data_IF_648817380694
#
_entry.id   IF_648817380694
#
_cell.length_a   1.000
_cell.length_b   1.000
_cell.length_c   1.000
_cell.angle_alpha   90.00
_cell.angle_beta   90.00
_cell.angle_gamma   90.00
#
_symmetry.space_group_name_H-M   'P 1'
#
loop_
_entity.id
_entity.type
_entity.pdbx_description
1 polymer ?
#
# COMPACT_ATOMS: atom_id res chain seq x y z
N UNK A 1 36.07 -40.05 35.18
CA UNK A 1 36.62 -39.46 36.10
C UNK A 1 36.83 -37.47 36.13
N UNK A 2 35.80 -37.02 36.53
CA UNK A 2 35.28 -35.83 37.39
C UNK A 2 36.07 -34.55 37.50
N UNK A 3 35.41 -33.38 37.12
CA UNK A 3 34.95 -32.42 37.81
C UNK A 3 34.66 -31.11 36.75
N UNK A 4 33.59 -30.87 37.36
CA UNK A 4 33.05 -29.61 37.94
C UNK A 4 32.81 -28.07 36.47
N UNK A 5 31.68 -28.16 35.92
CA UNK A 5 30.08 -27.74 36.95
C UNK A 5 30.37 -25.96 37.92
N UNK A 6 31.01 -25.09 37.08
CA UNK A 6 30.77 -23.85 37.74
C UNK A 6 29.45 -22.86 37.08
N UNK A 7 28.31 -23.08 37.63
CA UNK A 7 27.24 -22.04 37.32
C UNK A 7 27.72 -20.70 37.42
N UNK A 8 27.44 -19.88 37.05
CA UNK A 8 27.32 -17.80 37.19
C UNK A 8 25.89 -17.85 36.92
N UNK A 9 24.91 -17.93 38.10
CA UNK A 9 24.04 -16.72 38.43
C UNK A 9 24.07 -15.52 38.24
N UNK A 10 23.81 -15.21 36.86
CA UNK A 10 23.40 -13.82 36.91
C UNK A 10 22.17 -12.81 37.42
N UNK A 11 22.34 -11.94 38.52
CA UNK A 11 20.90 -11.89 38.89
C UNK A 11 20.03 -11.34 38.16
N UNK A 12 18.50 -11.86 38.55
CA UNK A 12 17.33 -10.24 37.89
C UNK A 12 17.69 -9.57 38.90
N UNK A 13 17.80 -8.34 38.77
CA UNK A 13 17.22 -7.05 39.36
C UNK A 13 15.74 -6.71 38.97
N UNK A 14 15.12 -7.07 39.90
CA UNK A 14 13.55 -6.90 39.72
C UNK A 14 13.25 -5.30 40.33
N UNK A 15 13.38 -4.58 39.76
CA UNK A 15 13.21 -2.84 39.79
C UNK A 15 11.57 -2.89 39.77
N UNK A 16 11.36 -2.80 41.12
CA UNK A 16 10.23 -2.48 42.15
C UNK A 16 9.12 -0.97 42.09
N UNK A 17 8.27 -0.76 41.16
CA UNK A 17 8.26 0.62 40.56
C UNK A 17 6.82 0.61 41.63
N UNK A 18 7.29 1.94 42.41
CA UNK A 18 6.48 2.59 43.30
C UNK A 18 5.27 3.56 43.03
N UNK A 19 4.19 3.07 42.93
CA UNK A 19 3.01 3.79 42.56
C UNK A 19 3.05 5.01 43.75
N UNK A 20 3.34 6.07 43.33
CA UNK A 20 2.89 7.01 44.39
C UNK A 20 1.87 7.87 43.97
N UNK A 21 0.39 7.54 44.67
CA UNK A 21 -0.69 8.28 44.57
C UNK A 21 -0.67 9.74 45.13
N UNK A 22 -0.73 10.94 44.48
CA UNK A 22 -0.62 12.36 44.88
C UNK A 22 -2.12 12.62 44.72
N UNK A 23 -3.04 12.58 45.98
CA UNK A 23 -3.97 13.55 45.96
C UNK A 23 -4.03 14.49 46.29
N UNK A 24 -4.28 15.71 45.74
CA UNK A 24 -4.08 17.17 46.14
C UNK A 24 -5.66 17.98 45.41
N UNK A 25 -6.42 17.96 46.53
CA UNK A 25 -7.49 18.92 46.93
C UNK A 25 -7.02 20.55 46.98
N UNK A 26 -7.44 21.44 46.05
CA UNK A 26 -7.20 22.66 45.84
C UNK A 26 -8.34 23.31 46.15
N UNK A 27 -9.48 23.76 47.07
CA UNK A 27 -10.26 24.51 46.83
C UNK A 27 -9.87 25.84 46.71
N UNK A 28 -10.27 26.70 45.98
CA UNK A 28 -10.29 27.73 45.87
C UNK A 28 -11.24 28.69 44.45
N UNK A 29 -12.19 29.02 45.17
CA UNK A 29 -13.05 29.95 44.50
C UNK A 29 -12.62 31.12 44.09
N UNK A 30 -12.64 31.97 43.03
CA UNK A 30 -12.71 33.32 42.96
C UNK A 30 -13.27 33.35 41.50
N UNK A 31 -14.23 34.73 41.94
CA UNK A 31 -14.86 35.21 41.06
C UNK A 31 -14.75 35.62 39.74
N UNK A 32 -15.72 35.31 38.73
CA UNK A 32 -15.54 35.35 37.47
C UNK A 32 -16.42 37.33 37.20
N UNK A 33 -15.06 37.33 36.05
CA UNK A 33 -15.78 38.71 35.63
C UNK A 33 -16.60 38.22 34.44
N UNK A 34 -17.66 39.42 34.23
CA UNK A 34 -18.32 38.60 32.85
C UNK A 34 -17.32 39.26 31.51
N UNK A 35 -17.28 38.50 30.70
CA UNK A 35 -16.43 38.85 29.74
C UNK A 35 -17.03 38.42 28.61
N UNK A 36 -17.39 39.39 27.71
CA UNK A 36 -18.38 39.09 26.57
C UNK A 36 -18.26 37.73 25.60
N UNK A 37 -19.06 37.24 25.42
CA UNK A 37 -19.04 35.82 24.31
C UNK A 37 -18.05 36.06 22.98
N UNK A 38 -16.53 35.71 23.03
CA UNK A 38 -16.10 35.41 22.51
C UNK A 38 -16.28 34.39 21.38
N UNK A 39 -16.78 34.64 19.77
CA UNK A 39 -16.54 33.77 18.97
C UNK A 39 -15.96 32.48 19.11
N UNK A 40 -16.37 31.45 19.30
CA UNK A 40 -15.59 30.04 19.37
C UNK A 40 -15.26 30.44 18.16
N UNK A 41 -13.63 30.50 17.30
CA UNK A 41 -13.66 29.64 16.26
C UNK A 41 -13.51 28.40 16.23
N UNK A 42 -14.43 27.96 14.73
CA UNK A 42 -14.57 26.34 14.68
C UNK A 42 -13.29 25.85 14.73
N UNK A 43 -13.38 24.93 15.44
CA UNK A 43 -12.06 24.13 15.48
C UNK A 43 -12.28 23.31 14.52
N UNK A 44 -10.88 23.59 13.73
CA UNK A 44 -10.42 22.68 12.53
C UNK A 44 -10.57 20.62 12.72
N UNK A 45 -12.05 20.76 12.80
CA UNK A 45 -12.21 19.34 12.17
C UNK A 45 -11.35 18.39 11.44
N UNK A 46 -10.43 18.07 11.90
CA UNK A 46 -9.52 17.17 10.70
C UNK A 46 -10.17 16.04 10.25
N UNK A 47 -10.52 16.91 8.75
CA UNK A 47 -11.50 16.51 7.59
C UNK A 47 -10.73 15.00 7.27
N UNK A 48 -11.11 14.41 7.73
CA UNK A 48 -10.57 12.97 7.65
C UNK A 48 -11.61 12.02 6.36
N UNK A 49 -11.52 12.85 5.14
CA UNK A 49 -11.79 12.05 3.98
C UNK A 49 -10.80 11.41 3.55
N UNK A 50 -10.85 10.37 2.72
CA UNK A 50 -10.04 9.36 1.94
C UNK A 50 -8.87 10.33 1.52
N UNK A 51 -7.45 10.47 1.99
CA UNK A 51 -6.44 11.49 1.61
C UNK A 51 -5.94 10.17 0.35
N UNK A 52 -6.10 11.11 -0.90
CA UNK A 52 -5.56 10.16 -1.48
C UNK A 52 -3.76 10.82 -1.97
N UNK A 53 -3.75 11.28 -0.98
CA UNK A 53 -1.94 11.92 -0.34
C UNK A 53 -0.64 10.46 -0.15
N UNK A 54 -1.53 9.65 0.50
CA UNK A 54 -0.63 8.69 0.50
C UNK A 54 -0.98 7.06 0.55
N UNK A 55 -0.44 6.15 0.07
CA UNK A 55 -0.94 4.74 0.08
C UNK A 55 -0.53 4.02 1.07
N UNK A 56 -0.71 2.64 1.61
CA UNK A 56 -0.88 1.49 2.02
C UNK A 56 0.10 0.14 1.76
N UNK A 57 1.62 0.07 2.16
CA UNK A 57 2.04 -0.94 1.69
C UNK A 57 2.46 -2.19 3.16
N UNK A 58 1.77 -3.27 3.14
CA UNK A 58 1.25 -4.30 4.41
C UNK A 58 0.81 -3.34 5.68
N UNK A 59 0.07 -2.53 5.55
CA UNK A 59 -0.72 -1.80 6.80
C UNK A 59 0.62 -0.12 6.75
N UNK A 60 1.60 -0.25 6.35
CA UNK A 60 2.69 1.04 6.60
C UNK A 60 1.98 1.83 5.29
N UNK A 61 1.75 3.28 6.10
CA UNK A 61 1.10 4.05 5.22
C UNK A 61 2.92 4.98 4.42
N UNK A 62 2.54 4.76 3.11
CA UNK A 62 3.56 5.86 2.24
C UNK A 62 3.00 6.77 1.74
N UNK A 63 3.71 8.27 2.14
CA UNK A 63 3.48 9.28 1.54
C UNK A 63 3.49 9.06 -0.25
N UNK A 64 2.71 9.86 -0.60
CA UNK A 64 2.14 10.27 -2.26
C UNK A 64 4.14 10.78 -2.49
N UNK A 65 4.26 11.75 -1.98
CA UNK A 65 5.42 12.35 -2.12
C UNK A 65 7.11 11.37 -2.34
N UNK A 66 6.96 10.08 -1.62
CA UNK A 66 7.81 9.39 -1.52
C UNK A 66 7.68 8.64 -3.04
N UNK A 67 6.89 8.79 -3.83
CA UNK A 67 6.65 8.05 -5.02
C UNK A 67 6.58 8.96 -6.12
N UNK A 68 6.14 9.99 -6.24
CA UNK A 68 6.32 11.51 -7.14
C UNK A 68 7.84 12.08 -6.76
N UNK A 69 8.19 12.04 -5.99
CA UNK A 69 9.60 12.90 -5.65
C UNK A 69 10.39 12.04 -4.42
N UNK A 70 11.15 11.18 -5.34
CA UNK A 70 11.50 9.64 -4.02
C UNK A 70 13.13 10.22 -3.54
N UNK A 71 12.87 10.39 -2.08
CA UNK A 71 14.53 10.53 -1.14
C UNK A 71 15.20 9.23 -1.54
N UNK A 72 16.45 9.37 -2.33
CA UNK A 72 17.39 8.47 -2.30
C UNK A 72 18.18 8.07 -0.83
N UNK A 73 18.61 6.73 -0.72
CA UNK A 73 19.63 6.56 0.22
C UNK A 73 21.11 7.41 -0.04
N UNK A 74 21.35 7.72 -0.93
CA UNK A 74 22.66 8.60 -1.29
C UNK A 74 22.64 10.09 -1.03
N UNK A 75 21.23 10.72 -0.97
CA UNK A 75 21.09 11.93 -0.16
C UNK A 75 20.48 11.72 1.38
N UNK A 76 20.65 11.23 1.79
CA UNK A 76 20.43 11.09 3.20
C UNK A 76 21.66 11.77 4.02
N UNK A 77 21.82 12.25 5.10
CA UNK A 77 22.90 12.66 6.06
C UNK A 77 23.67 11.62 6.62
N UNK A 78 24.96 12.00 6.86
CA UNK A 78 25.96 10.71 7.36
C UNK A 78 25.29 9.51 8.41
N UNK A 79 24.52 10.44 9.10
CA UNK A 79 23.90 9.40 10.14
C UNK A 79 22.30 8.19 9.57
N UNK A 80 21.90 8.96 8.45
CA UNK A 80 21.13 8.51 7.85
C UNK A 80 21.75 6.93 6.95
N UNK A 81 22.82 7.24 6.31
CA UNK A 81 23.82 6.14 5.80
C UNK A 81 24.60 5.50 6.72
N UNK A 82 24.78 6.03 7.85
CA UNK A 82 25.38 5.36 8.45
C UNK A 82 24.31 4.09 9.35
N UNK A 83 23.08 4.38 9.80
CA UNK A 83 22.34 3.65 10.28
C UNK A 83 21.56 2.11 9.03
N UNK A 84 22.03 2.93 7.75
CA UNK A 84 21.50 1.46 6.39
C UNK A 84 22.71 0.72 6.73
N UNK A 85 24.06 0.89 6.14
CA UNK A 85 25.11 0.68 6.48
C UNK A 85 25.65 -0.27 7.57
N UNK A 86 24.82 -0.05 8.61
CA UNK A 86 25.12 -0.98 9.69
C UNK A 86 23.97 -1.38 10.41
N UNK A 87 23.11 -1.88 9.90
CA UNK A 87 21.93 -2.26 9.71
C UNK A 87 22.21 -4.08 9.89
N UNK A 88 21.50 -4.30 10.68
CA UNK A 88 21.92 -6.28 10.41
C UNK A 88 20.75 -6.95 10.56
N UNK A 89 20.50 -8.12 10.21
CA UNK A 89 19.12 -8.78 10.99
C UNK A 89 19.54 -9.56 11.48
N UNK A 90 18.57 -10.39 12.54
CA UNK A 90 18.18 -11.27 13.44
C UNK A 90 19.97 -12.24 13.65
N UNK A 91 20.12 -12.45 12.63
CA UNK A 91 20.53 -13.40 13.11
C UNK A 91 22.49 -12.55 13.16
N UNK A 92 22.16 -11.57 12.53
CA UNK A 92 23.95 -10.60 12.90
C UNK A 92 24.17 -10.25 11.75
N UNK A 93 23.98 -11.07 10.42
CA UNK A 93 24.30 -10.78 8.79
C UNK A 93 23.85 -9.18 8.78
N UNK A 94 25.01 -8.28 7.96
CA UNK A 94 24.35 -7.31 7.70
C UNK A 94 23.47 -7.24 6.35
N UNK A 95 22.80 -6.01 6.32
CA UNK A 95 21.89 -5.57 5.33
C UNK A 95 22.45 -5.49 4.22
N UNK A 96 22.48 -6.39 3.37
CA UNK A 96 22.42 -6.28 1.96
C UNK A 96 21.61 -5.80 1.08
N UNK A 97 21.52 -4.48 0.37
CA UNK A 97 20.83 -3.93 -0.41
C UNK A 97 21.35 -4.17 -1.88
N UNK A 98 20.24 -5.25 -2.75
CA UNK A 98 20.83 -4.80 -3.79
C UNK A 98 20.47 -3.55 -4.69
N UNK A 99 21.06 -3.23 -5.57
CA UNK A 99 20.68 -1.91 -6.15
C UNK A 99 20.47 -1.04 -5.59
N UNK A 100 21.23 -0.54 -4.39
CA UNK A 100 20.76 0.73 -3.51
C UNK A 100 20.49 1.56 -4.39
N UNK A 101 20.56 2.32 -5.15
CA UNK A 101 20.08 3.11 -6.28
C UNK A 101 18.65 3.25 -6.59
N UNK A 102 18.42 1.89 -6.63
CA UNK A 102 16.72 2.03 -6.31
C UNK A 102 15.53 1.46 -5.43
N UNK A 103 16.28 1.89 -4.22
CA UNK A 103 15.36 2.37 -3.05
C UNK A 103 15.43 3.90 -2.84
N UNK A 104 14.26 3.88 -1.96
CA UNK A 104 13.89 5.57 -1.84
C UNK A 104 13.51 4.83 -0.34
N UNK A 105 13.36 6.27 0.49
CA UNK A 105 13.03 6.52 1.87
C UNK A 105 12.09 7.36 2.32
N UNK A 106 10.89 6.13 2.71
CA UNK A 106 9.39 6.11 2.97
C UNK A 106 9.29 6.87 4.34
N UNK A 107 10.12 6.83 5.38
CA UNK A 107 9.83 7.30 6.41
C UNK A 107 11.39 6.99 7.02
N UNK A 108 11.23 8.47 7.85
CA UNK A 108 12.94 8.42 9.00
C UNK A 108 12.58 8.83 10.15
N UNK A 109 13.13 8.61 10.93
CA UNK A 109 12.73 9.07 12.52
C UNK A 109 13.99 8.54 13.35
N UNK A 110 14.32 9.06 14.31
CA UNK A 110 15.60 8.46 15.40
C UNK A 110 16.01 6.84 15.62
N UNK A 111 14.39 5.97 15.36
CA UNK A 111 14.48 4.77 15.73
C UNK A 111 13.68 4.06 15.04
N UNK A 112 13.67 4.72 13.28
CA UNK A 112 12.90 4.00 12.53
C UNK A 112 13.35 4.61 10.97
N UNK A 113 13.53 3.48 10.19
CA UNK A 113 13.82 4.55 8.73
C UNK A 113 13.07 3.14 7.79
N UNK A 114 12.22 3.65 7.04
CA UNK A 114 11.37 2.67 6.03
C UNK A 114 11.87 2.66 4.42
N UNK A 115 12.92 1.93 4.21
CA UNK A 115 12.91 1.79 2.90
C UNK A 115 12.22 1.43 2.13
N UNK A 116 11.69 1.86 0.93
CA UNK A 116 10.84 1.24 -0.32
C UNK A 116 10.98 0.85 -1.99
N UNK A 117 11.25 0.33 -2.47
CA UNK A 117 11.85 -0.07 -3.77
C UNK A 117 10.84 -0.46 -4.69
N UNK A 118 10.54 0.34 -5.37
CA UNK A 118 9.57 -0.27 -6.75
C UNK A 118 9.76 -1.47 -7.25
N UNK A 119 10.19 -2.56 -7.54
CA UNK A 119 10.09 -3.94 -8.61
C UNK A 119 9.40 -3.58 -9.86
N UNK A 120 9.56 -3.02 -10.52
CA UNK A 120 9.20 -2.67 -11.82
C UNK A 120 9.25 -4.34 -12.40
N UNK A 121 7.92 -5.36 -12.65
CA UNK A 121 7.60 -6.05 -13.42
C UNK A 121 8.54 -5.56 -14.77
N UNK A 122 9.84 -6.17 -15.27
CA UNK A 122 10.26 -5.48 -16.22
C UNK A 122 10.05 -6.89 -16.54
N UNK A 123 9.11 -6.12 -17.73
CA UNK A 123 8.25 -7.50 -18.78
C UNK A 123 9.30 -8.69 -19.32
N UNK A 124 9.61 -9.35 -18.47
CA UNK A 124 10.28 -10.97 -19.38
C UNK A 124 10.37 -10.89 -21.02
N UNK A 125 10.62 -9.74 -21.86
CA UNK A 125 10.40 -9.52 -22.85
C UNK A 125 11.01 -8.10 -23.62
N UNK A 126 11.61 -7.27 -22.95
CA UNK A 126 13.00 -6.01 -23.52
C UNK A 126 14.07 -6.38 -22.73
N UNK A 127 14.49 -7.45 -23.35
CA UNK A 127 16.60 -7.61 -22.98
C UNK A 127 16.71 -6.68 -24.28
N UNK A 128 17.66 -6.03 -24.46
CA UNK A 128 18.28 -5.73 -24.77
C UNK A 128 19.47 -6.25 -25.50
N UNK A 129 18.95 -8.16 -25.76
CA UNK A 129 19.47 -8.81 -27.02
C UNK A 129 19.16 -8.25 -28.53
N UNK A 130 18.54 -7.85 -28.45
CA UNK A 130 18.05 -7.11 -30.59
C UNK A 130 19.46 -6.00 -30.57
N UNK A 131 20.23 -6.07 -29.67
CA UNK A 131 21.48 -4.93 -30.40
C UNK A 131 22.90 -5.51 -30.16
N UNK A 132 23.03 -7.07 -30.54
CA UNK A 132 24.37 -7.13 -30.54
C UNK A 132 24.54 -9.15 -30.31
N UNK A 133 23.68 -9.69 -30.83
CA UNK A 133 24.03 -10.94 -31.27
C UNK A 133 23.85 -12.10 -32.38
N UNK A 134 23.50 -11.72 -33.34
CA UNK A 134 23.59 -12.33 -34.18
C UNK A 134 24.48 -14.17 -33.80
N UNK A 135 23.76 -14.97 -33.42
CA UNK A 135 24.45 -16.40 -33.20
C UNK A 135 23.33 -17.15 -33.48
N UNK A 136 23.29 -17.84 -34.88
CA UNK A 136 22.65 -19.19 -34.40
C UNK A 136 21.97 -19.64 -33.55
N UNK A 137 21.23 -19.56 -32.52
CA UNK A 137 20.24 -21.18 -32.08
C UNK A 137 18.74 -21.39 -32.76
N UNK A 138 19.13 -22.48 -33.31
CA UNK A 138 17.93 -23.12 -33.96
C UNK A 138 17.39 -24.31 -32.32
N UNK A 139 16.33 -23.81 -32.23
CA UNK A 139 15.74 -24.13 -31.25
C UNK A 139 13.90 -23.65 -30.82
N UNK A 140 13.47 -24.24 -31.46
CA UNK A 140 11.64 -23.86 -31.44
C UNK A 140 11.10 -23.95 -29.75
N UNK A 141 11.16 -22.13 -29.77
CA UNK A 141 10.35 -21.37 -28.47
C UNK A 141 9.31 -20.98 -29.27
N UNK A 142 7.98 -22.31 -29.41
CA UNK A 142 6.84 -21.60 -29.82
C UNK A 142 6.34 -20.05 -28.89
N UNK A 143 6.82 -19.46 -29.54
CA UNK A 143 6.68 -17.29 -29.35
C UNK A 143 4.93 -17.57 -30.03
N UNK A 144 4.15 -17.33 -30.15
CA UNK A 144 2.98 -16.90 -30.97
C UNK A 144 2.91 -15.72 -31.60
N UNK A 145 3.46 -15.20 -32.68
CA UNK A 145 3.44 -14.43 -33.68
C UNK A 145 2.30 -12.72 -33.22
N UNK A 146 2.01 -12.71 -32.25
CA UNK A 146 0.71 -12.07 -31.20
C UNK A 146 1.80 -11.00 -30.26
N UNK A 147 2.56 -11.69 -29.76
CA UNK A 147 3.39 -10.95 -28.93
C UNK A 147 2.55 -10.44 -27.63
N UNK A 148 1.93 -11.06 -27.13
CA UNK A 148 0.78 -10.44 -25.89
C UNK A 148 1.31 -11.55 -24.91
N UNK A 149 2.24 -11.24 -24.05
CA UNK A 149 2.25 -11.72 -22.67
C UNK A 149 1.30 -11.44 -21.74
N UNK A 150 0.60 -12.61 -21.67
CA UNK A 150 -0.62 -12.82 -21.07
C UNK A 150 -0.58 -11.84 -19.47
N UNK A 151 -1.29 -11.30 -19.17
CA UNK A 151 -1.79 -10.38 -18.09
C UNK A 151 -1.18 -11.55 -16.57
N UNK A 152 -0.45 -11.20 -15.91
CA UNK A 152 -0.57 -12.33 -15.11
C UNK A 152 -0.66 -11.09 -13.85
N UNK A 153 -1.96 -11.14 -13.09
CA UNK A 153 -2.34 -10.91 -11.65
C UNK A 153 -1.29 -10.78 -11.16
N UNK A 154 -0.57 -11.61 -10.48
CA UNK A 154 0.67 -12.15 -9.52
C UNK A 154 1.85 -11.60 -9.81
N UNK A 155 2.08 -10.81 -10.85
CA UNK A 155 2.55 -9.73 -10.80
C UNK A 155 2.83 -8.25 -10.20
N UNK A 156 1.71 -8.59 -9.34
CA UNK A 156 1.28 -7.45 -8.67
C UNK A 156 1.89 -6.89 -7.13
N UNK A 157 3.27 -7.90 -7.30
CA UNK A 157 4.04 -7.67 -5.87
C UNK A 157 4.64 -6.31 -6.53
N UNK A 158 5.08 -5.25 -6.93
CA UNK A 158 5.62 -4.07 -7.72
C UNK A 158 6.49 -3.42 -6.23
N UNK A 159 6.11 -3.97 -5.33
CA UNK A 159 7.19 -3.25 -4.18
C UNK A 159 7.72 -3.55 -3.28
N UNK A 160 8.68 -3.87 -2.76
CA UNK A 160 9.52 -3.94 -1.69
C UNK A 160 9.73 -2.65 -0.29
N UNK A 161 9.03 -3.47 0.78
CA UNK A 161 9.51 -2.83 1.66
C UNK A 161 10.57 -3.33 3.27
N UNK A 162 11.41 -2.70 3.32
CA UNK A 162 12.05 -2.56 4.53
C UNK A 162 12.13 -1.93 5.72
N UNK A 163 11.86 -1.92 6.85
CA UNK A 163 12.05 -1.40 8.29
C UNK A 163 12.58 -1.57 8.73
N UNK A 164 13.54 -0.74 9.29
CA UNK A 164 15.16 -0.57 9.84
C UNK A 164 14.48 -0.12 11.37
N UNK A 165 14.81 -0.39 12.14
CA UNK A 165 14.96 -0.35 13.63
C UNK A 165 16.01 -0.29 14.68
N UNK A 166 15.77 0.30 15.62
CA UNK A 166 16.54 0.45 16.99
C UNK A 166 16.09 -0.12 18.17
N UNK A 167 14.56 -0.20 18.37
CA UNK A 167 13.86 -1.20 19.46
C UNK A 167 14.21 -2.47 19.54
N UNK A 168 14.54 -3.33 18.46
CA UNK A 168 14.80 -4.64 18.64
C UNK A 168 16.05 -5.53 19.28
N UNK A 169 17.32 -4.34 18.95
CA UNK A 169 18.42 -5.07 19.21
C UNK A 169 19.49 -3.58 19.96
N UNK A 170 20.37 -4.04 20.32
CA UNK A 170 21.69 -2.57 19.90
C UNK A 170 21.92 -2.32 18.76
N UNK A 171 21.87 -1.35 17.98
CA UNK A 171 22.14 -0.86 16.57
C UNK A 171 21.02 -0.89 16.09
N UNK A 172 20.84 -0.64 14.98
CA UNK A 172 20.13 -0.66 13.68
C UNK A 172 19.93 -1.70 13.68
N UNK A 173 18.38 -2.61 13.49
CA UNK A 173 18.26 -3.88 12.95
C UNK A 173 17.10 -4.04 11.65
N UNK A 174 16.94 -5.11 11.31
CA UNK A 174 16.04 -4.91 10.03
C UNK A 174 14.86 -5.77 11.11
N UNK A 175 13.78 -5.13 11.16
CA UNK A 175 12.74 -5.02 12.27
C UNK A 175 11.59 -5.61 10.99
N UNK A 176 11.29 -5.34 9.91
CA UNK A 176 10.29 -5.98 9.00
C UNK A 176 10.80 -6.26 7.64
N UNK A 177 10.32 -7.24 6.80
CA UNK A 177 10.95 -7.54 5.00
C UNK A 177 9.62 -8.10 4.43
N UNK A 178 9.25 -7.38 3.66
CA UNK A 178 8.41 -8.24 2.69
C UNK A 178 8.02 -7.19 1.28
N UNK A 179 7.28 -8.18 0.78
CA UNK A 179 6.67 -7.17 -0.75
C UNK A 179 5.29 -7.19 -0.47
N UNK A 180 4.95 -6.10 -1.38
CA UNK A 180 3.42 -5.68 -1.17
C UNK A 180 3.07 -4.94 -2.60
N UNK A 181 1.89 -4.84 -2.69
CA UNK A 181 1.17 -4.14 -3.37
C UNK A 181 0.89 -2.48 -2.94
N UNK A 182 0.88 -1.61 -3.48
CA UNK A 182 0.65 -0.39 -2.84
C UNK A 182 -0.43 0.15 -3.41
N UNK A 183 -1.38 0.72 -2.41
CA UNK A 183 -3.07 0.79 -2.34
C UNK A 183 -3.21 1.88 -2.01
N UNK A 184 -3.93 2.83 -2.55
CA UNK A 184 -4.37 3.87 -1.82
C UNK A 184 -4.66 4.00 -0.73
N UNK A 185 -4.65 4.68 0.26
CA UNK A 185 -5.56 4.62 1.68
C UNK A 185 -6.37 5.07 1.80
N UNK A 186 -7.33 4.82 2.17
CA UNK A 186 -8.88 5.41 1.93
C UNK A 186 -9.21 5.42 3.31
N UNK A 187 -8.79 5.63 4.35
CA UNK A 187 -9.02 5.41 5.56
C UNK A 187 -9.75 4.26 6.11
N UNK A 188 -10.78 4.56 6.65
CA UNK A 188 -11.73 3.38 6.79
C UNK A 188 -12.55 2.91 6.15
N UNK A 189 -12.01 2.63 4.93
CA UNK A 189 -12.40 1.98 3.51
C UNK A 189 -11.36 1.37 3.07
N UNK A 190 -11.65 0.14 2.78
CA UNK A 190 -10.77 -0.94 1.82
C UNK A 190 -10.61 -0.60 0.53
N UNK A 191 -9.36 -0.97 -0.05
CA UNK A 191 -9.27 -0.75 -1.43
C UNK A 191 -9.98 -2.38 -2.01
N UNK A 192 -10.93 -2.78 -2.90
CA UNK A 192 -11.33 -4.22 -3.47
C UNK A 192 -10.72 -4.18 -4.33
N UNK A 193 -10.76 -5.67 -5.30
CA UNK A 193 -10.20 -5.74 -6.53
C UNK A 193 -11.50 -5.46 -7.38
N UNK A 194 -11.44 -4.78 -8.41
CA UNK A 194 -12.40 -4.23 -9.61
C UNK A 194 -11.77 -5.00 -10.91
N UNK A 195 -12.60 -4.87 -11.52
CA UNK A 195 -12.27 -5.94 -12.96
C UNK A 195 -13.53 -5.97 -13.41
N UNK A 196 -13.85 -5.67 -15.26
CA UNK A 196 -14.81 -5.13 -15.77
C UNK A 196 -16.03 -6.91 -15.79
N UNK A 197 -16.85 -6.51 -15.50
CA UNK A 197 -18.15 -8.38 -15.50
C UNK A 197 -17.64 -8.31 -17.51
N UNK A 198 -17.67 -9.59 -17.51
CA UNK A 198 -17.23 -10.03 -18.79
C UNK A 198 -18.52 -10.52 -19.49
N UNK A 199 -19.71 -10.74 -18.47
CA UNK A 199 -21.27 -11.22 -19.15
C UNK A 199 -21.46 -9.63 -20.14
N UNK A 200 -20.97 -8.65 -19.40
CA UNK A 200 -22.00 -7.24 -19.75
C UNK A 200 -20.55 -6.37 -20.04
N UNK A 201 -19.89 -6.06 -20.46
CA UNK A 201 -18.77 -5.28 -21.26
C UNK A 201 -19.01 -4.22 -22.06
N UNK A 202 -19.00 -2.87 -21.26
CA UNK A 202 -19.59 -1.57 -22.04
C UNK A 202 -19.08 -1.39 -23.66
N UNK A 203 -20.29 -1.12 -24.43
CA UNK A 203 -19.85 -0.84 -25.59
C UNK A 203 -19.24 0.90 -25.75
N UNK A 204 -19.06 1.58 -26.98
CA UNK A 204 -18.26 2.80 -27.18
C UNK A 204 -19.55 3.71 -26.26
N UNK A 205 -20.44 3.58 -26.78
CA UNK A 205 -22.29 4.05 -26.84
C UNK A 205 -22.14 4.20 -25.47
N UNK A 206 -21.79 2.85 -24.48
CA UNK A 206 -22.37 3.12 -22.91
C UNK A 206 -21.96 3.70 -22.05
N UNK A 207 -23.17 4.17 -21.28
CA UNK A 207 -22.86 5.42 -20.35
C UNK A 207 -22.75 4.51 -18.66
N UNK A 208 -22.86 2.94 -18.98
CA UNK A 208 -22.67 2.17 -17.42
C UNK A 208 -21.36 1.48 -17.90
N UNK A 209 -20.91 1.32 -16.61
CA UNK A 209 -19.54 0.74 -16.43
C UNK A 209 -20.28 -0.66 -15.04
N UNK A 210 -20.09 -2.13 -15.88
CA UNK A 210 -20.67 -3.14 -15.20
C UNK A 210 -18.91 -3.84 -14.64
N UNK A 211 -19.26 -3.48 -13.03
CA UNK A 211 -18.10 -4.16 -13.05
C UNK A 211 -18.10 -5.29 -11.85
N UNK A 212 -17.54 -5.68 -11.74
CA UNK A 212 -17.15 -7.14 -10.50
C UNK A 212 -16.24 -6.41 -9.50
N UNK A 213 -17.01 -6.80 -8.15
CA UNK A 213 -16.11 -5.88 -7.14
C UNK A 213 -15.99 -6.77 -6.03
N UNK A 214 -14.87 -7.20 -5.85
CA UNK A 214 -14.33 -7.89 -4.83
C UNK A 214 -13.35 -7.53 -3.57
N UNK A 215 -14.20 -7.68 -2.21
CA UNK A 215 -13.68 -7.69 -1.10
C UNK A 215 -12.99 -8.22 0.00
N UNK A 216 -11.63 -8.29 0.09
CA UNK A 216 -10.29 -8.69 0.36
C UNK A 216 -10.49 -9.21 1.95
N UNK A 217 -11.44 -8.56 2.63
CA UNK A 217 -11.48 -8.91 4.04
C UNK A 217 -12.63 -9.77 4.35
N UNK A 218 -13.02 -10.68 3.23
CA UNK A 218 -14.38 -11.35 3.70
C UNK A 218 -15.61 -11.17 3.38
N UNK A 219 -16.16 -11.27 1.96
CA UNK A 219 -17.54 -10.51 2.23
C UNK A 219 -18.83 -11.84 2.72
N UNK A 220 -18.34 -12.73 3.45
CA UNK A 220 -19.62 -13.41 3.82
C UNK A 220 -20.38 -14.01 2.53
N UNK A 221 -21.39 -14.39 3.26
CA UNK A 221 -22.36 -14.66 2.07
C UNK A 221 -23.86 -13.40 1.84
N UNK A 222 -22.98 -12.28 2.47
CA UNK A 222 -24.02 -11.19 2.16
C UNK A 222 -23.74 -10.61 0.69
N UNK A 223 -24.36 -9.90 0.14
CA UNK A 223 -24.22 -9.08 -0.92
C UNK A 223 -23.69 -7.72 -0.57
N UNK A 224 -22.55 -7.39 -1.21
CA UNK A 224 -22.33 -6.40 -0.41
C UNK A 224 -22.67 -4.67 -1.24
N UNK A 225 -23.19 -4.56 -1.90
CA UNK A 225 -23.89 -3.54 -2.77
C UNK A 225 -23.81 -2.09 -1.96
N UNK A 226 -24.47 -2.51 -0.34
CA UNK A 226 -24.44 -1.46 0.08
C UNK A 226 -23.05 -0.95 0.82
N UNK A 227 -21.74 -1.62 0.93
CA UNK A 227 -20.97 -1.50 1.28
C UNK A 227 -19.83 -0.89 0.41
N UNK A 228 -19.98 -1.37 -0.85
CA UNK A 228 -19.59 -0.28 -1.91
C UNK A 228 -19.66 1.13 -2.19
N UNK A 229 -18.30 1.87 -2.30
CA UNK A 229 -18.19 3.47 -2.33
C UNK A 229 -17.86 3.83 -3.40
N UNK A 230 -18.37 4.86 -4.06
CA UNK A 230 -17.25 5.01 -5.36
C UNK A 230 -16.78 6.40 -4.78
N UNK A 231 -15.66 6.35 -4.25
CA UNK A 231 -14.26 7.68 -3.73
C UNK A 231 -14.46 8.37 -4.53
N UNK A 232 -14.11 8.08 -5.81
CA UNK A 232 -14.04 9.22 -6.99
C UNK A 232 -13.82 8.30 -8.35
N UNK A 233 -14.26 9.22 -9.04
CA UNK A 233 -14.49 9.09 -10.35
C UNK A 233 -13.98 10.55 -11.39
N UNK A 234 -13.42 10.25 -12.27
CA UNK A 234 -12.50 11.13 -13.15
C UNK A 234 -12.92 10.93 -14.03
N UNK A 235 -13.43 11.66 -14.98
CA UNK A 235 -13.81 11.62 -16.52
C UNK A 235 -13.00 12.30 -17.13
N UNK A 236 -12.22 12.37 -18.31
CA UNK A 236 -11.57 13.16 -19.22
C UNK A 236 -12.13 12.47 -20.51
N UNK A 237 -11.44 13.28 -21.62
CA UNK A 237 -11.65 12.92 -22.82
C UNK A 237 -10.80 11.12 -23.03
N UNK A 238 -9.61 11.02 -22.64
CA UNK A 238 -8.99 9.77 -22.80
C UNK A 238 -9.57 8.74 -21.85
N UNK A 239 -10.16 8.49 -20.65
CA UNK A 239 -9.16 8.00 -19.71
C UNK A 239 -11.27 8.14 -18.75
N UNK A 240 -11.60 7.17 -17.88
CA UNK A 240 -12.28 7.30 -16.82
C UNK A 240 -11.32 6.47 -15.75
N UNK A 241 -10.88 7.18 -14.66
CA UNK A 241 -10.46 6.56 -13.63
C UNK A 241 -11.42 6.77 -12.13
N UNK A 242 -11.48 5.24 -11.95
CA UNK A 242 -12.35 4.79 -10.97
C UNK A 242 -11.60 4.28 -9.63
N UNK A 243 -11.95 5.18 -8.60
CA UNK A 243 -11.41 4.27 -6.92
C UNK A 243 -13.36 4.10 -6.54
N UNK A 244 -12.97 3.04 -6.00
CA UNK A 244 -13.47 2.03 -5.19
C UNK A 244 -13.27 2.08 -3.79
N UNK A 245 -14.05 2.02 -2.93
CA UNK A 245 -13.79 1.88 -1.32
C UNK A 245 -14.91 0.56 -1.00
N UNK A 246 -14.28 -0.29 -0.23
CA UNK A 246 -15.39 -1.14 0.37
C UNK A 246 -15.52 -0.62 1.85
N UNK A 247 -16.83 -0.34 2.71
CA UNK A 247 -16.75 -0.34 3.97
C UNK A 247 -16.67 -1.60 4.80
N UNK A 248 -15.08 -1.73 5.49
CA UNK A 248 -15.26 -2.99 6.31
C UNK A 248 -16.55 -3.59 6.98
N UNK A 249 -16.50 -5.46 7.18
CA UNK A 249 -17.44 -5.48 8.00
C UNK A 249 -17.66 -5.26 9.58
N UNK A 250 -18.82 -5.08 9.97
CA UNK A 250 -18.72 -5.02 11.71
C UNK A 250 -17.86 -5.53 12.17
N UNK A 251 -17.78 -5.50 13.29
CA UNK A 251 -16.76 -6.34 14.57
C UNK A 251 -17.81 -7.98 14.56
N UNK A 252 -17.37 -9.21 14.27
CA UNK A 252 -17.79 -9.72 14.57
C UNK A 252 -17.44 -11.25 14.20
N UNK A 253 -17.56 -12.50 14.15
CA UNK A 253 -17.30 -13.77 13.63
C UNK A 253 -17.80 -13.96 12.09
N UNK A 254 -16.83 -14.19 11.31
CA UNK A 254 -17.95 -14.36 10.13
C UNK A 254 -17.31 -16.04 8.96
N UNK A 255 -17.93 -16.65 8.59
CA UNK A 255 -17.83 -18.16 8.47
C UNK A 255 -17.46 -17.12 6.22
N UNK A 256 -16.46 -17.66 6.39
CA UNK A 256 -15.61 -16.77 5.03
C UNK A 256 -16.19 -17.99 3.89
N UNK A 257 -17.06 -18.75 3.59
CA UNK A 257 -17.50 -19.83 3.02
C UNK A 257 -17.54 -18.83 1.44
N UNK A 258 -15.78 -18.58 0.37
CA UNK A 258 -16.31 -18.37 -0.60
C UNK A 258 -16.10 -16.70 -0.88
N UNK A 259 -15.75 -15.89 -1.98
CA UNK A 259 -15.73 -14.74 -2.56
C UNK A 259 -16.44 -14.54 -3.17
N UNK A 260 -17.31 -14.76 -3.24
CA UNK A 260 -18.11 -14.37 -4.60
C UNK A 260 -17.78 -13.00 -4.96
N UNK A 261 -17.57 -12.40 -6.04
CA UNK A 261 -17.83 -10.80 -6.83
C UNK A 261 -18.89 -10.48 -6.34
N UNK A 262 -18.89 -9.36 -6.25
CA UNK A 262 -20.52 -8.50 -6.17
C UNK A 262 -20.45 -7.51 -7.36
N UNK A 263 -21.20 -7.92 -8.23
CA UNK A 263 -21.87 -7.09 -9.14
C UNK A 263 -21.95 -5.47 -8.97
N UNK A 264 -21.19 -4.64 -9.30
CA UNK A 264 -21.79 -3.41 -9.38
C UNK A 264 -21.34 -2.23 -10.53
N UNK A 265 -22.54 -1.38 -11.08
CA UNK A 265 -22.63 -0.54 -12.23
C UNK A 265 -22.48 1.24 -11.45
N UNK A 266 -21.43 1.43 -12.26
CA UNK A 266 -21.21 3.11 -12.35
C UNK A 266 -21.44 3.75 -13.29
N UNK A 267 -22.41 4.53 -13.29
CA UNK A 267 -23.24 5.89 -14.45
C UNK A 267 -21.85 6.61 -14.74
N UNK A 268 -21.91 6.90 -16.38
CA UNK A 268 -20.55 8.15 -16.98
C UNK A 268 -21.71 9.30 -17.20
N UNK A 269 -20.91 10.41 -16.99
CA UNK A 269 -22.20 11.82 -17.60
C UNK A 269 -21.74 11.53 -19.01
N UNK A 270 -20.82 11.08 -19.64
CA UNK A 270 -20.80 11.13 -21.11
C UNK A 270 -20.48 9.73 -21.41
N UNK A 271 -21.00 9.44 -22.71
CA UNK A 271 -20.74 8.01 -23.48
C UNK A 271 -19.14 7.58 -23.63
N UNK A 272 -18.91 6.32 -23.75
CA UNK A 272 -17.30 5.80 -22.45
C UNK A 272 -16.67 6.10 -24.25
N UNK A 273 -17.35 5.90 -25.23
CA UNK A 273 -15.87 6.22 -26.61
C UNK A 273 -15.05 5.48 -26.75
N UNK A 274 -13.70 6.11 -27.09
CA UNK A 274 -12.49 5.79 -27.64
C UNK A 274 -11.50 5.27 -25.34
N UNK A 275 -12.76 5.48 -24.72
CA UNK A 275 -11.59 6.15 -23.16
C UNK A 275 -11.48 4.87 -23.20
N UNK A 276 -10.31 4.72 -22.35
CA UNK A 276 -9.77 3.48 -21.20
C UNK A 276 -10.64 3.55 -19.86
N UNK A 277 -10.94 2.73 -18.87
CA UNK A 277 -11.20 2.49 -17.76
C UNK A 277 -10.19 2.06 -17.31
N UNK A 278 -9.60 2.71 -16.03
CA UNK A 278 -8.52 2.62 -15.07
C UNK A 278 -8.97 2.29 -13.84
N UNK A 279 -7.74 1.74 -13.12
CA UNK A 279 -8.18 1.62 -11.47
C UNK A 279 -7.47 2.55 -11.36
N UNK A 280 -7.95 3.76 -9.91
CA UNK A 280 -7.37 4.26 -9.68
C UNK A 280 -6.90 4.09 -8.19
N UNK A 281 -6.66 2.91 -7.43
CA UNK A 281 -6.31 2.88 -6.60
C UNK A 281 -4.87 2.35 -6.25
N UNK A 282 -4.12 2.33 -7.00
CA UNK A 282 -2.71 2.30 -7.29
C UNK A 282 -2.03 3.25 -8.01
N UNK A 283 -0.38 3.61 -7.67
CA UNK A 283 0.27 4.93 -8.31
C UNK A 283 0.47 4.77 -9.52
N UNK A 284 0.81 3.35 -9.80
CA UNK A 284 0.85 2.87 -11.68
C UNK A 284 -0.62 2.25 -11.94
N UNK A 285 -0.84 3.05 -13.40
CA UNK A 285 -1.98 2.97 -13.83
C UNK A 285 -2.28 1.35 -14.38
N UNK A 286 -3.12 1.34 -13.63
CA UNK A 286 -4.07 -0.14 -13.90
C UNK A 286 -4.89 -0.15 -14.71
N UNK A 287 -4.84 -0.96 -15.96
CA UNK A 287 -6.20 -0.96 -16.75
C UNK A 287 -6.84 -2.15 -15.90
N UNK A 288 -8.62 -1.52 -16.08
CA UNK A 288 -9.69 -2.38 -15.60
C UNK A 288 -10.07 -2.86 -17.42
N UNK A 289 -10.15 -1.77 -17.85
CA UNK A 289 -10.69 -2.55 -19.40
C UNK A 289 -10.04 -1.62 -20.66
N UNK A 290 -9.61 -1.80 -22.06
CA UNK A 290 -8.71 -1.37 -22.74
C UNK A 290 -9.69 -1.43 -23.67
N UNK A 291 -10.00 -0.10 -24.02
CA UNK A 291 -10.79 0.27 -25.47
C UNK A 291 -10.48 -0.05 -26.66
N UNK A 292 -9.16 -0.65 -27.25
CA UNK A 292 -8.73 -1.13 -28.53
C UNK A 292 -9.24 -2.24 -28.63
N UNK A 293 -9.74 -3.00 -26.87
CA UNK A 293 -10.25 -4.64 -27.50
C UNK A 293 -11.86 -4.32 -27.83
N UNK A 294 -12.52 -2.90 -27.75
CA UNK A 294 -13.75 -2.76 -28.94
C UNK A 294 -14.16 -2.73 -30.94
N UNK A 295 -12.71 -3.57 -31.11
CA UNK A 295 -12.63 -3.29 -32.19
C UNK A 295 -12.90 -4.68 -32.88
N UNK A 296 -13.57 -5.52 -33.63
CA UNK A 296 -14.54 -4.83 -34.82
C UNK A 296 -16.01 -6.02 -35.44
N UNK A 297 -16.83 -5.30 -34.89
CA UNK A 297 -18.39 -5.91 -35.26
C UNK A 297 -19.23 -5.29 -36.09
#
# INVERSE_FOLDING_TARGET
>A
MRSLLEGGRTAVVVAAVAVALNAAVLLSGCAAPAGSPGAAEPGSSTDVGPSSDSFLCMGERIPRSVIDDPVRIADLDEAGQAAIANATYDDGSPLDLDHPESWSVAERNETRIVLIRHRFAIGAGVTDAARGAAGEATGETGVDDAGTVPYDPTAEQDTERISLTTELWPGWAVGAEGSCTLTVDLGELQVPHVWMDQDALPTRDSRELNLMVLDPSCGGDADMPDRIEVVSLEEDDTEVRVLLGVRPLPDGAYDCAGFPPTPYTITLTTPLGERDVADASRPVKTWIFDSSLLDDE
#
